data_IF_141765157493
#
_entry.id   IF_141765157493
#
_cell.length_a   1.000
_cell.length_b   1.000
_cell.length_c   1.000
_cell.angle_alpha   90.00
_cell.angle_beta   90.00
_cell.angle_gamma   90.00
#
_symmetry.space_group_name_H-M   'P 1'
#
loop_
_entity.id
_entity.type
_entity.pdbx_description
1 polymer ?
#
# COMPACT_ATOMS: atom_id res chain seq x y z
N UNK A 1 2.75 23.17 22.04
CA UNK A 1 4.08 22.55 21.73
C UNK A 1 3.75 20.91 21.03
N UNK A 2 3.05 20.19 22.05
CA UNK A 2 2.96 19.04 21.77
C UNK A 2 1.98 18.53 20.29
N UNK A 3 0.80 19.25 20.62
CA UNK A 3 -0.17 19.61 19.06
C UNK A 3 0.44 20.08 17.63
N UNK A 4 1.66 20.95 17.94
CA UNK A 4 2.36 20.96 16.73
C UNK A 4 3.36 19.95 15.99
N UNK A 5 3.81 19.07 17.07
CA UNK A 5 4.78 17.96 16.89
C UNK A 5 3.83 16.73 16.19
N UNK A 6 2.75 16.53 16.58
CA UNK A 6 1.97 15.53 16.00
C UNK A 6 1.11 15.87 14.51
N UNK A 7 1.13 17.10 14.49
CA UNK A 7 0.55 17.23 12.88
C UNK A 7 1.94 17.52 12.05
N UNK A 8 3.19 17.45 12.39
CA UNK A 8 4.21 17.68 11.91
C UNK A 8 4.10 16.27 11.84
N UNK A 9 4.23 14.86 12.47
CA UNK A 9 4.32 13.62 12.02
C UNK A 9 3.24 13.11 11.45
N UNK A 10 2.12 13.79 11.57
CA UNK A 10 0.70 13.44 10.88
C UNK A 10 1.15 13.52 9.29
N UNK A 11 1.20 14.92 9.06
CA UNK A 11 1.65 15.42 7.67
C UNK A 11 2.74 14.73 6.89
N UNK A 12 4.23 14.20 7.47
CA UNK A 12 5.29 13.77 7.54
C UNK A 12 4.31 12.23 7.12
N UNK A 13 3.63 11.54 8.15
CA UNK A 13 3.36 10.40 7.35
C UNK A 13 2.53 9.81 6.28
N UNK A 14 0.93 11.06 6.33
CA UNK A 14 0.48 11.32 5.33
C UNK A 14 1.20 11.17 3.49
N UNK A 15 2.50 12.12 3.54
CA UNK A 15 2.98 12.39 2.42
C UNK A 15 3.54 11.21 1.95
N UNK A 16 4.04 10.36 3.46
CA UNK A 16 5.02 9.15 3.10
C UNK A 16 4.12 7.97 2.39
N UNK A 17 2.50 7.92 2.43
CA UNK A 17 1.66 7.24 2.32
C UNK A 17 0.97 7.37 0.65
N UNK A 18 1.25 8.77 0.54
CA UNK A 18 1.40 9.07 -1.02
C UNK A 18 2.69 9.36 -1.74
N UNK A 19 3.45 8.92 -1.37
CA UNK A 19 4.30 8.54 -2.25
C UNK A 19 4.68 7.77 -2.99
N UNK A 20 4.01 6.10 -1.64
CA UNK A 20 4.00 4.99 -1.85
C UNK A 20 2.73 4.76 -2.80
N UNK A 21 1.76 5.37 -2.78
CA UNK A 21 0.44 5.32 -3.81
C UNK A 21 1.12 5.67 -5.08
N UNK A 22 1.78 7.24 -5.09
CA UNK A 22 2.33 7.06 -6.33
C UNK A 22 3.20 6.36 -6.90
N UNK A 23 4.39 5.97 -6.20
CA UNK A 23 5.06 4.40 -6.39
C UNK A 23 4.73 3.45 -7.12
N UNK A 24 3.63 2.95 -6.16
CA UNK A 24 2.89 1.94 -6.79
C UNK A 24 2.13 2.19 -7.89
N UNK A 25 1.51 3.19 -8.43
CA UNK A 25 0.67 3.42 -9.50
C UNK A 25 1.29 3.85 -10.91
N UNK A 26 2.91 4.65 -10.89
CA UNK A 26 4.07 4.32 -11.74
C UNK A 26 4.59 3.00 -12.07
N UNK A 27 4.90 2.16 -11.33
CA UNK A 27 5.18 1.27 -11.48
C UNK A 27 4.45 0.11 -12.14
N UNK A 28 3.40 0.36 -11.42
CA UNK A 28 2.43 -0.99 -11.29
C UNK A 28 1.29 -1.03 -12.84
N UNK A 29 1.53 0.43 -13.83
CA UNK A 29 0.64 0.21 -14.76
C UNK A 29 1.87 -0.86 -15.46
N UNK A 30 2.83 -1.08 -15.79
CA UNK A 30 3.23 -1.70 -16.83
C UNK A 30 3.47 -3.29 -15.95
N UNK A 31 3.52 -3.50 -14.87
CA UNK A 31 3.65 -4.62 -14.35
C UNK A 31 1.86 -5.45 -14.17
N UNK A 32 0.58 -4.64 -14.01
CA UNK A 32 -0.38 -5.24 -13.85
C UNK A 32 -1.08 -6.20 -15.43
N UNK A 33 -0.08 -5.54 -16.13
CA UNK A 33 -0.05 -6.73 -17.76
C UNK A 33 0.09 -7.93 -17.40
N UNK A 34 1.06 -8.16 -16.67
CA UNK A 34 1.98 -9.58 -16.11
C UNK A 34 1.43 -10.23 -14.60
N UNK A 35 0.71 -9.12 -14.18
CA UNK A 35 0.62 -10.10 -12.39
C UNK A 35 -1.13 -9.53 -12.65
N UNK A 36 -1.57 -10.99 -11.80
CA UNK A 36 -3.23 -10.42 -11.58
C UNK A 36 -3.85 -9.10 -11.05
N UNK A 37 -4.68 -8.90 -12.28
CA UNK A 37 -4.92 -7.26 -11.78
C UNK A 37 -5.68 -6.98 -10.47
N UNK A 38 -6.40 -7.94 -10.09
CA UNK A 38 -7.41 -7.95 -8.61
C UNK A 38 -6.10 -7.70 -7.60
N UNK A 39 -4.74 -8.37 -7.69
CA UNK A 39 -4.48 -8.09 -6.81
C UNK A 39 -3.61 -6.69 -6.87
N UNK A 40 -3.30 -6.07 -7.44
CA UNK A 40 -2.76 -4.75 -8.16
C UNK A 40 -4.17 -3.92 -7.83
N UNK A 41 -5.45 -4.17 -7.85
CA UNK A 41 -6.26 -3.42 -7.48
C UNK A 41 -6.57 -2.78 -5.82
N UNK A 42 -6.47 -4.00 -5.10
CA UNK A 42 -6.23 -4.07 -3.99
C UNK A 42 -5.52 -3.44 -3.19
N UNK A 43 -4.19 -3.73 -3.83
CA UNK A 43 -3.17 -2.44 -3.11
C UNK A 43 -3.05 -1.10 -3.73
N UNK A 44 -3.44 -0.79 -4.75
CA UNK A 44 -3.89 0.34 -5.26
C UNK A 44 -4.91 1.23 -4.05
N UNK A 45 -5.95 0.24 -3.63
CA UNK A 45 -6.76 0.72 -2.77
C UNK A 45 -6.36 1.03 -0.93
N UNK A 46 -5.52 0.21 -1.07
CA UNK A 46 -5.36 -0.55 0.64
C UNK A 46 -4.02 1.01 0.71
N UNK A 47 -3.41 1.58 -0.24
CA UNK A 47 -2.97 2.65 -0.36
C UNK A 47 -3.24 3.95 -0.15
N UNK A 48 -4.63 4.06 -1.12
CA UNK A 48 -5.14 5.22 -0.80
C UNK A 48 -6.01 4.99 0.84
N UNK A 49 -6.40 4.15 1.22
CA UNK A 49 -7.23 4.27 2.48
C UNK A 49 -6.16 4.16 3.24
N UNK A 50 -4.60 3.59 3.59
CA UNK A 50 -3.66 4.58 4.27
C UNK A 50 -3.69 6.00 4.05
N UNK A 51 -3.43 6.75 3.25
CA UNK A 51 -3.36 7.87 3.16
C UNK A 51 -4.60 8.63 3.72
N UNK A 52 -5.84 8.05 3.64
CA UNK A 52 -6.72 8.93 4.44
C UNK A 52 -6.78 8.16 5.79
N UNK A 53 -6.46 7.10 6.23
CA UNK A 53 -6.58 6.78 7.91
C UNK A 53 -5.75 7.86 8.57
N UNK A 54 -4.48 8.16 8.02
CA UNK A 54 -3.27 8.26 8.28
C UNK A 54 -3.70 9.65 8.52
N UNK A 55 -4.15 10.67 7.57
CA UNK A 55 -4.89 11.98 7.67
C UNK A 55 -5.66 11.81 9.01
N UNK A 56 -6.36 11.01 9.47
CA UNK A 56 -7.78 11.46 10.06
C UNK A 56 -7.19 10.88 11.51
N UNK A 57 -5.72 10.41 11.58
CA UNK A 57 -5.10 9.68 13.20
C UNK A 57 -5.47 8.63 13.25
N UNK A 58 -6.61 7.54 12.34
CA UNK A 58 -7.36 6.56 12.70
C UNK A 58 -6.09 5.25 12.72
N UNK A 59 -5.25 5.26 13.69
CA UNK A 59 -4.19 3.91 14.46
C UNK A 59 -4.21 3.08 13.97
N UNK A 60 -5.67 2.16 14.45
CA UNK A 60 -6.17 1.24 13.74
C UNK A 60 -6.63 0.52 12.42
N UNK A 61 -7.14 1.74 11.84
CA UNK A 61 -7.66 1.36 10.43
C UNK A 61 -5.83 1.32 9.50
N UNK A 62 -5.19 2.42 10.10
CA UNK A 62 -3.83 2.58 9.77
C UNK A 62 -2.67 1.36 9.35
N UNK A 63 -2.90 0.84 10.76
CA UNK A 63 -2.39 -0.57 10.87
C UNK A 63 -3.12 -1.87 10.29
N UNK A 64 -3.98 -1.56 10.08
CA UNK A 64 -4.67 -3.24 9.49
C UNK A 64 -4.64 -2.69 7.85
N UNK A 65 -5.09 -1.74 6.99
CA UNK A 65 -4.43 -1.45 5.86
C UNK A 65 -2.78 -1.05 5.34
N UNK A 66 -1.73 -1.02 5.90
CA UNK A 66 -0.94 -1.67 6.11
C UNK A 66 -0.47 -2.48 6.35
N UNK A 67 -0.96 -4.12 7.13
CA UNK A 67 -0.43 -5.01 6.94
C UNK A 67 -1.36 -5.90 5.73
N UNK A 68 -2.66 -5.15 5.58
CA UNK A 68 -3.06 -6.18 3.83
C UNK A 68 -2.01 -5.58 3.05
N UNK A 69 -1.53 -4.31 2.89
CA UNK A 69 -0.74 -3.83 1.86
C UNK A 69 0.68 -4.66 1.85
N UNK A 70 1.30 -4.92 2.97
CA UNK A 70 2.33 -5.90 3.23
C UNK A 70 1.95 -7.28 2.62
N UNK A 71 1.20 -7.50 3.02
CA UNK A 71 0.34 -9.11 2.59
C UNK A 71 0.19 -9.29 1.14
N UNK A 72 -0.45 -8.00 0.44
CA UNK A 72 -0.83 -8.21 -0.96
C UNK A 72 0.57 -8.05 -1.55
N UNK A 73 1.92 -7.50 -1.32
CA UNK A 73 3.09 -7.41 -2.07
C UNK A 73 4.17 -8.57 -1.86
N UNK A 74 3.58 -9.08 -0.36
CA UNK A 74 4.69 -10.70 -0.31
C UNK A 74 3.33 -11.23 -1.75
N UNK A 75 2.44 -11.56 -1.40
CA UNK A 75 1.60 -12.60 -2.21
C UNK A 75 1.90 -12.23 -4.03
N UNK A 76 1.82 -11.18 -4.40
CA UNK A 76 2.21 -10.64 -5.52
C UNK A 76 4.00 -10.77 -5.81
N UNK A 77 4.65 -10.92 -5.16
CA UNK A 77 6.20 -11.49 -5.60
C UNK A 77 6.24 -12.68 -5.36
N UNK A 78 5.73 -14.19 -4.37
CA UNK A 78 5.49 -14.98 -4.69
C UNK A 78 4.98 -15.56 -5.65
N UNK A 79 3.64 -14.65 -6.19
CA UNK A 79 3.50 -14.99 -7.97
C UNK A 79 4.53 -14.75 -8.97
N UNK A 80 5.25 -14.20 -8.67
CA UNK A 80 6.23 -13.60 -9.60
C UNK A 80 7.70 -14.48 -9.63
N UNK A 81 7.86 -15.33 -8.81
CA UNK A 81 8.76 -16.99 -8.61
C UNK A 81 8.05 -17.82 -8.82
N UNK A 82 8.52 -18.26 -9.98
CA UNK A 82 7.98 -19.87 -10.57
C UNK A 82 7.79 -21.09 -9.50
N UNK A 83 6.62 -21.69 -8.65
CA UNK A 83 6.41 -22.40 -7.95
C UNK A 83 5.56 -23.22 -8.83
N UNK A 84 5.31 -24.63 -8.07
CA UNK A 84 4.37 -25.87 -8.62
C UNK A 84 3.19 -25.44 -8.73
N UNK A 85 2.15 -24.27 -7.43
CA UNK A 85 1.12 -23.58 -7.46
C UNK A 85 1.06 -22.57 -8.58
N UNK A 86 2.22 -21.87 -9.42
CA UNK A 86 1.99 -21.43 -10.36
C UNK A 86 2.45 -21.38 -11.88
N UNK A 87 2.79 -22.99 -12.17
CA UNK A 87 3.45 -23.23 -13.53
C UNK A 87 2.95 -24.55 -13.77
N UNK A 88 1.74 -24.77 -13.11
CA UNK A 88 0.55 -25.92 -13.32
C UNK A 88 -1.23 -25.64 -13.73
#
# INVERSE_FOLDING_TARGET
MEESLKITDSEANFQKAMDLFNMIQERGSIAAIYINHMDYDVMLNEALKLSVYLENDDESESEASLHLLKYSTMHMKELQVPNIENIF
#
